data_IF_658678079141
#
_entry.id   IF_658678079141
#
_cell.length_a   1.000
_cell.length_b   1.000
_cell.length_c   1.000
_cell.angle_alpha   90.00
_cell.angle_beta   90.00
_cell.angle_gamma   90.00
#
_symmetry.space_group_name_H-M   'P 1'
#
loop_
_entity.id
_entity.type
_entity.pdbx_description
1 polymer ?
#
# COMPACT_ATOMS: atom_id res chain seq x y z
N UNK A 1 65.04 -1.11 16.07
CA UNK A 1 64.50 -0.14 17.31
C UNK A 1 63.90 0.75 16.59
N UNK A 2 62.22 0.61 17.06
CA UNK A 2 61.23 1.99 16.05
C UNK A 2 61.82 3.20 17.00
N UNK A 3 61.41 4.27 16.05
CA UNK A 3 61.65 5.37 16.47
C UNK A 3 60.51 6.17 17.18
N UNK A 4 60.92 7.63 17.31
CA UNK A 4 59.72 8.16 17.97
C UNK A 4 58.16 8.32 17.35
N UNK A 5 57.92 7.54 16.29
CA UNK A 5 56.90 7.99 15.14
C UNK A 5 55.99 6.71 15.08
N UNK A 6 54.82 6.45 15.27
CA UNK A 6 54.36 5.39 14.95
C UNK A 6 53.74 5.56 13.44
N UNK A 7 54.13 4.37 12.67
CA UNK A 7 53.33 4.94 11.25
C UNK A 7 51.63 4.71 11.29
N UNK A 8 50.69 5.85 10.98
CA UNK A 8 49.97 5.79 10.72
C UNK A 8 49.31 4.92 9.42
N UNK A 9 48.87 3.99 9.31
CA UNK A 9 47.92 3.47 8.37
C UNK A 9 47.77 4.60 7.36
N UNK A 10 48.15 4.27 6.26
CA UNK A 10 47.51 4.70 4.96
C UNK A 10 46.08 4.63 4.72
N UNK A 11 45.15 5.87 5.32
CA UNK A 11 44.06 5.58 4.34
C UNK A 11 43.67 5.36 3.34
N UNK A 12 42.85 3.93 3.08
CA UNK A 12 43.14 3.16 2.13
C UNK A 12 41.57 3.83 1.70
N UNK A 13 41.12 4.66 1.51
CA UNK A 13 40.30 5.94 1.11
C UNK A 13 40.83 6.48 -0.64
N UNK A 14 41.46 6.11 -1.25
CA UNK A 14 41.98 6.76 -2.48
C UNK A 14 40.67 6.94 -3.68
N UNK A 15 39.69 6.48 -3.39
CA UNK A 15 38.64 6.95 -4.76
C UNK A 15 37.58 7.83 -3.77
N UNK A 16 37.88 8.82 -4.62
CA UNK A 16 37.49 9.97 -4.12
C UNK A 16 35.34 10.27 -4.49
N UNK A 17 34.51 9.72 -4.10
CA UNK A 17 33.32 9.75 -4.25
C UNK A 17 32.44 11.36 -3.85
N UNK A 18 32.88 12.32 -4.58
CA UNK A 18 32.63 13.52 -4.55
C UNK A 18 31.00 13.85 -4.43
N UNK A 19 30.41 13.20 -3.19
CA UNK A 19 28.93 13.57 -3.07
C UNK A 19 28.43 14.62 -1.82
N UNK A 20 28.12 15.52 -1.51
CA UNK A 20 28.05 15.95 -0.64
C UNK A 20 26.65 15.84 0.76
N UNK A 21 27.35 16.38 1.88
CA UNK A 21 26.28 15.38 2.68
C UNK A 21 24.98 16.49 2.66
N UNK A 22 24.53 17.38 2.06
CA UNK A 22 23.08 18.29 1.77
C UNK A 22 23.06 18.24 0.70
N UNK A 23 21.81 18.38 0.26
CA UNK A 23 21.23 18.94 -0.95
C UNK A 23 21.47 20.32 -1.50
N UNK A 24 21.61 20.81 -2.58
CA UNK A 24 21.52 22.11 -3.15
C UNK A 24 19.62 22.29 -2.98
N UNK A 25 19.43 23.57 -2.79
CA UNK A 25 18.09 24.24 -3.38
C UNK A 25 17.34 23.83 -4.38
N UNK A 26 17.70 23.59 -5.86
CA UNK A 26 17.94 23.34 -7.23
C UNK A 26 17.37 21.84 -7.43
N UNK A 27 18.10 21.11 -6.31
CA UNK A 27 17.75 19.76 -5.90
C UNK A 27 16.76 19.51 -5.15
N UNK A 28 16.46 20.15 -4.15
CA UNK A 28 15.08 20.39 -3.07
C UNK A 28 13.78 20.30 -3.99
N UNK A 29 14.10 21.57 -4.53
CA UNK A 29 12.68 22.01 -5.51
C UNK A 29 12.56 20.89 -6.23
N UNK A 30 13.34 20.65 -7.37
CA UNK A 30 13.60 18.90 -8.01
C UNK A 30 12.42 18.27 -7.04
N UNK A 31 13.32 17.51 -5.85
CA UNK A 31 12.22 16.47 -5.20
C UNK A 31 11.11 17.09 -4.65
N UNK A 32 10.75 17.92 -4.78
CA UNK A 32 9.44 18.61 -4.18
C UNK A 32 8.51 18.38 -5.35
N UNK A 33 8.95 19.01 -6.43
CA UNK A 33 8.14 18.65 -7.89
C UNK A 33 8.14 17.10 -8.34
N UNK A 34 8.68 16.07 -7.65
CA UNK A 34 8.86 14.69 -8.08
C UNK A 34 7.86 13.82 -7.16
N UNK A 35 7.82 14.51 -5.67
CA UNK A 35 6.85 14.17 -4.73
C UNK A 35 5.03 14.66 -4.87
N UNK A 36 5.00 15.64 -5.72
CA UNK A 36 3.80 16.25 -6.02
C UNK A 36 3.58 15.50 -7.34
N UNK A 37 4.14 15.07 -8.20
CA UNK A 37 3.92 14.83 -9.25
C UNK A 37 3.24 13.07 -8.98
N UNK A 38 4.40 12.47 -8.02
CA UNK A 38 3.67 10.87 -7.75
C UNK A 38 2.04 11.11 -6.71
N UNK A 39 1.87 12.25 -6.07
CA UNK A 39 1.14 12.78 -5.72
C UNK A 39 -0.42 12.83 -6.99
N UNK A 40 0.13 13.89 -7.45
CA UNK A 40 -1.12 13.31 -8.64
C UNK A 40 -1.31 13.09 -9.61
N UNK A 41 -0.64 11.62 -9.89
CA UNK A 41 -0.65 10.04 -10.43
C UNK A 41 -1.67 9.71 -9.67
N UNK A 42 -1.41 9.52 -8.67
CA UNK A 42 -2.59 8.37 -7.47
C UNK A 42 -3.81 9.61 -7.83
N UNK A 43 -3.80 10.60 -7.34
CA UNK A 43 -5.37 11.51 -7.52
C UNK A 43 -6.07 11.46 -9.11
N UNK A 44 -5.28 11.64 -9.87
CA UNK A 44 -5.98 11.18 -11.43
C UNK A 44 -6.14 9.52 -11.66
N UNK A 45 -5.36 8.97 -10.87
CA UNK A 45 -5.84 6.83 -10.94
C UNK A 45 -6.92 7.01 -10.12
N UNK A 46 -7.89 7.69 -8.94
CA UNK A 46 -8.42 7.85 -7.81
C UNK A 46 -9.49 7.73 -8.38
N UNK A 47 -9.37 9.42 -9.06
CA UNK A 47 -10.95 10.43 -9.63
C UNK A 47 -11.36 9.27 -10.97
N UNK A 48 -9.70 8.40 -11.85
CA UNK A 48 -10.45 7.46 -12.94
C UNK A 48 -11.74 6.85 -12.65
N UNK A 49 -10.85 5.72 -11.47
CA UNK A 49 -11.52 4.30 -10.94
C UNK A 49 -12.90 4.88 -10.43
N UNK A 50 -13.39 6.03 -9.59
CA UNK A 50 -14.44 6.19 -9.38
C UNK A 50 -15.60 7.09 -10.38
N UNK A 51 -14.98 7.41 -11.11
CA UNK A 51 -15.74 7.71 -12.32
C UNK A 51 -16.05 6.42 -13.07
N UNK A 52 -15.09 5.23 -13.62
CA UNK A 52 -15.45 4.00 -14.30
C UNK A 52 -16.52 3.57 -13.68
N UNK A 53 -16.37 3.51 -12.06
CA UNK A 53 -17.38 2.45 -11.22
C UNK A 53 -18.91 3.15 -11.92
N UNK A 54 -19.13 4.93 -11.72
CA UNK A 54 -20.06 5.27 -11.73
C UNK A 54 -21.18 4.87 -13.09
N UNK A 55 -19.92 5.40 -14.26
CA UNK A 55 -20.04 4.51 -15.26
C UNK A 55 -20.97 3.48 -15.82
N UNK A 56 -20.32 2.23 -15.31
CA UNK A 56 -20.76 0.87 -15.22
C UNK A 56 -22.18 1.03 -14.65
N UNK A 57 -22.20 1.47 -13.66
CA UNK A 57 -23.86 2.10 -12.83
C UNK A 57 -24.62 2.29 -13.35
N UNK A 58 -24.47 3.02 -14.69
CA UNK A 58 -25.81 3.62 -15.56
C UNK A 58 -26.17 2.36 -16.08
N UNK A 59 -27.26 2.01 -15.98
CA UNK A 59 -28.31 0.99 -16.28
C UNK A 59 -28.07 1.41 -17.84
N UNK A 60 -27.81 0.76 -19.53
CA UNK A 60 -28.36 1.14 -20.25
C UNK A 60 -29.78 0.47 -20.47
N UNK A 61 -31.10 1.88 -20.63
CA UNK A 61 -32.13 1.30 -20.92
C UNK A 61 -32.62 0.77 -22.47
N UNK A 62 -31.99 -0.25 -22.27
CA UNK A 62 -32.61 -1.19 -23.55
C UNK A 62 -34.00 -1.51 -22.89
N UNK A 63 -35.28 -1.13 -23.36
CA UNK A 63 -36.02 -1.71 -23.63
C UNK A 63 -36.11 -2.65 -24.74
N UNK A 64 -36.14 -3.91 -24.29
CA UNK A 64 -36.46 -4.99 -24.99
C UNK A 64 -37.78 -5.54 -24.23
N UNK A 65 -38.66 -5.16 -25.01
CA UNK A 65 -39.96 -5.85 -24.83
C UNK A 65 -39.29 -7.24 -25.13
N UNK A 66 -40.42 -7.89 -24.25
CA UNK A 66 -40.60 -9.55 -24.73
C UNK A 66 -39.96 -10.66 -25.28
N UNK A 67 -39.74 -11.56 -23.82
CA UNK A 67 -40.40 -12.72 -24.22
C UNK A 67 -39.97 -13.48 -23.03
N UNK A 68 -40.76 -13.99 -22.64
CA UNK A 68 -40.47 -15.39 -21.42
C UNK A 68 -40.82 -16.64 -22.00
N UNK A 69 -39.74 -17.43 -21.66
CA UNK A 69 -39.77 -19.38 -21.56
C UNK A 69 -40.02 -19.99 -20.85
N UNK A 70 -41.22 -20.71 -20.44
CA UNK A 70 -41.64 -21.47 -19.60
C UNK A 70 -40.31 -22.71 -19.19
N UNK A 71 -40.65 -23.33 -17.76
CA UNK A 71 -40.78 -24.24 -17.02
C UNK A 71 -39.61 -25.41 -16.97
N UNK A 72 -38.62 -24.80 -16.10
CA UNK A 72 -38.01 -25.77 -15.28
C UNK A 72 -38.47 -26.18 -13.86
N UNK A 73 -38.86 -27.20 -13.17
CA UNK A 73 -39.49 -27.25 -11.76
C UNK A 73 -37.87 -28.16 -11.44
N UNK A 74 -37.81 -27.46 -10.37
CA UNK A 74 -36.32 -28.04 -9.32
C UNK A 74 -36.79 -28.05 -7.99
N UNK A 75 -37.64 -28.84 -7.58
CA UNK A 75 -37.83 -28.74 -5.95
C UNK A 75 -36.76 -28.10 -4.95
N UNK A 76 -37.20 -26.95 -4.31
CA UNK A 76 -36.75 -26.24 -3.06
C UNK A 76 -36.83 -27.09 -2.10
N UNK A 77 -35.75 -28.20 -1.88
CA UNK A 77 -35.73 -29.17 -1.12
C UNK A 77 -34.51 -28.20 -0.10
N UNK A 78 -34.84 -27.73 1.28
CA UNK A 78 -33.70 -26.70 1.93
C UNK A 78 -33.29 -28.42 2.54
N UNK A 79 -32.24 -29.01 2.30
CA UNK A 79 -31.16 -30.06 2.99
C UNK A 79 -31.07 -29.72 4.47
N UNK A 80 -31.41 -30.32 5.15
CA UNK A 80 -31.51 -30.19 7.09
C UNK A 80 -30.13 -30.39 7.09
N UNK A 81 -29.61 -29.43 8.13
CA UNK A 81 -27.81 -29.57 9.09
C UNK A 81 -27.53 -31.25 8.64
N UNK A 82 -28.59 -32.18 9.46
CA UNK A 82 -27.96 -33.61 9.34
C UNK A 82 -28.03 -34.37 8.37
N UNK A 83 -28.63 -34.20 7.12
CA UNK A 83 -28.35 -34.42 5.74
C UNK A 83 -27.62 -34.13 5.55
N UNK A 84 -26.22 -32.96 5.61
CA UNK A 84 -25.71 -32.73 4.80
C UNK A 84 -24.55 -33.26 5.55
N UNK A 85 -24.61 -33.32 6.95
CA UNK A 85 -23.50 -34.51 7.88
C UNK A 85 -23.14 -35.91 7.50
N UNK A 86 -24.48 -36.30 7.08
CA UNK A 86 -24.37 -37.44 6.64
C UNK A 86 -24.10 -38.05 5.02
N UNK A 87 -24.14 -36.98 3.91
CA UNK A 87 -24.15 -37.41 2.98
C UNK A 87 -22.43 -36.75 2.76
N UNK A 88 -21.91 -37.26 1.60
CA UNK A 88 -20.19 -37.38 2.02
C UNK A 88 -20.00 -36.07 0.85
N UNK A 89 -20.81 -35.85 -0.02
CA UNK A 89 -20.99 -34.20 -0.57
C UNK A 89 -21.38 -33.42 0.35
N UNK A 90 -22.21 -33.42 1.01
CA UNK A 90 -22.41 -32.74 2.20
C UNK A 90 -21.19 -32.21 3.41
N UNK A 91 -20.59 -33.38 3.70
CA UNK A 91 -19.75 -33.33 4.71
C UNK A 91 -18.34 -32.39 3.76
N UNK A 92 -18.04 -32.73 2.77
CA UNK A 92 -16.88 -31.94 1.82
C UNK A 92 -17.25 -30.25 1.68
N UNK A 93 -18.85 -29.82 1.76
CA UNK A 93 -19.26 -28.73 1.24
C UNK A 93 -19.31 -28.30 3.04
N UNK A 94 -19.88 -28.80 4.32
CA UNK A 94 -19.57 -28.23 5.30
C UNK A 94 -17.93 -28.15 5.71
N UNK A 95 -16.93 -28.84 5.27
CA UNK A 95 -15.86 -28.93 5.30
C UNK A 95 -15.05 -27.87 4.69
N UNK A 96 -15.41 -27.32 2.99
CA UNK A 96 -15.16 -26.28 2.72
C UNK A 96 -15.96 -25.18 3.05
N UNK A 97 -17.02 -25.16 3.98
CA UNK A 97 -17.03 -23.35 4.85
C UNK A 97 -16.79 -23.21 5.95
N UNK A 98 -16.33 -24.32 5.93
CA UNK A 98 -15.46 -24.40 7.63
C UNK A 98 -14.01 -23.82 7.17
N UNK A 99 -13.47 -22.20 7.82
CA UNK A 99 -11.95 -21.89 7.37
C UNK A 99 -11.46 -22.54 8.10
N UNK A 100 -10.25 -23.29 7.36
CA UNK A 100 -9.08 -24.01 7.78
C UNK A 100 -8.15 -22.99 8.85
N UNK A 101 -8.39 -22.69 9.79
CA UNK A 101 -8.04 -22.12 11.04
C UNK A 101 -6.23 -21.52 10.68
N UNK A 102 -5.70 -21.23 9.53
CA UNK A 102 -4.72 -20.36 9.67
C UNK A 102 -5.20 -18.79 9.37
N UNK A 103 -5.02 -17.91 10.24
CA UNK A 103 -5.58 -17.04 10.99
C UNK A 103 -5.81 -15.96 9.30
N UNK A 104 -6.69 -15.37 9.05
CA UNK A 104 -7.25 -14.96 7.83
C UNK A 104 -6.13 -13.74 7.82
N UNK A 105 -5.79 -12.95 8.47
CA UNK A 105 -4.48 -12.21 8.21
C UNK A 105 -3.48 -12.89 7.87
N UNK A 106 -3.16 -14.46 7.82
CA UNK A 106 -1.75 -15.11 7.29
C UNK A 106 -1.87 -15.40 5.88
N UNK A 107 -3.19 -15.57 5.45
CA UNK A 107 -3.44 -15.97 3.91
C UNK A 107 -3.07 -14.79 3.02
N UNK A 108 -2.03 -14.79 2.12
CA UNK A 108 -1.89 -14.31 1.21
C UNK A 108 -1.75 -15.15 -0.27
N UNK A 109 -2.90 -14.73 -1.12
CA UNK A 109 -2.59 -15.06 -2.65
C UNK A 109 -1.86 -14.24 -3.13
N UNK A 110 -0.59 -14.01 -3.43
CA UNK A 110 0.29 -13.94 -4.15
C UNK A 110 0.98 -12.27 -3.97
N UNK A 111 1.30 -11.39 -4.99
CA UNK A 111 1.29 -9.88 -4.80
C UNK A 111 0.51 -9.16 -4.43
N UNK A 112 -0.39 -9.06 -3.35
CA UNK A 112 -0.89 -7.80 -2.90
C UNK A 112 -0.88 -7.73 -1.28
N UNK A 113 -2.23 -6.34 -0.92
CA UNK A 113 -2.76 -6.15 0.49
C UNK A 113 -3.28 -8.12 1.08
N UNK A 114 -3.20 -7.79 2.19
CA UNK A 114 -3.68 -9.13 2.59
C UNK A 114 -5.02 -9.15 3.07
N UNK A 115 -6.06 -10.15 3.04
CA UNK A 115 -7.41 -9.82 3.17
C UNK A 115 -7.72 -9.24 4.16
N UNK A 116 -7.18 -9.16 5.37
CA UNK A 116 -7.82 -8.94 6.26
C UNK A 116 -6.92 -7.77 6.90
N UNK A 117 -6.06 -6.83 5.96
CA UNK A 117 -5.44 -5.52 6.41
C UNK A 117 -6.57 -4.53 6.74
N UNK A 118 -6.38 -3.83 7.75
CA UNK A 118 -7.16 -2.54 7.63
C UNK A 118 -6.98 -1.25 7.39
N UNK A 119 -7.76 -0.54 7.44
CA UNK A 119 -6.92 0.76 7.15
C UNK A 119 -6.94 1.43 8.36
N UNK A 120 -5.31 2.24 8.84
CA UNK A 120 -4.96 3.06 10.03
C UNK A 120 -5.97 3.65 9.94
N UNK A 121 -6.46 4.25 11.57
CA UNK A 121 -7.07 5.72 12.03
C UNK A 121 -7.13 6.95 11.71
N UNK A 122 -5.34 6.56 11.25
CA UNK A 122 -4.25 8.05 11.84
C UNK A 122 -3.84 7.73 10.60
N UNK A 123 -3.09 8.75 9.37
CA UNK A 123 -1.65 8.44 8.83
C UNK A 123 -0.52 8.85 9.84
N UNK A 124 0.91 8.07 9.47
CA UNK A 124 1.81 8.29 10.39
C UNK A 124 2.37 10.01 10.54
N UNK A 125 1.62 10.82 9.95
CA UNK A 125 1.83 12.10 10.06
C UNK A 125 1.07 12.71 11.11
N UNK A 126 -0.13 12.20 11.49
CA UNK A 126 -1.30 12.63 12.41
C UNK A 126 -2.70 12.92 11.73
N UNK A 127 -2.71 12.77 10.20
CA UNK A 127 -3.82 13.15 9.06
C UNK A 127 -4.60 12.01 9.65
N UNK A 128 -5.83 12.60 9.83
CA UNK A 128 -7.27 11.67 9.86
C UNK A 128 -7.50 10.60 8.53
N UNK A 129 -7.33 9.29 8.75
CA UNK A 129 -8.19 8.47 7.70
C UNK A 129 -9.05 8.00 7.96
N UNK A 130 -10.06 7.21 6.86
CA UNK A 130 -11.32 6.40 7.17
C UNK A 130 -10.94 5.21 8.18
N UNK A 131 -10.72 5.63 9.50
CA UNK A 131 -10.10 4.56 10.09
C UNK A 131 -11.00 3.15 10.93
N UNK A 132 -11.08 2.24 11.14
CA UNK A 132 -11.20 0.89 11.51
C UNK A 132 -12.58 0.43 10.64
N UNK A 133 -12.15 0.56 9.17
CA UNK A 133 -13.07 -0.49 8.14
C UNK A 133 -11.74 -1.28 7.54
N UNK A 134 -12.08 -2.18 7.21
CA UNK A 134 -11.42 -3.47 6.68
C UNK A 134 -10.98 -2.78 5.05
N UNK A 135 -9.48 -2.48 4.43
CA UNK A 135 -9.40 -2.51 2.98
C UNK A 135 -10.35 -2.92 2.02
N UNK A 136 -11.31 -3.82 2.02
CA UNK A 136 -11.93 -4.61 1.14
C UNK A 136 -12.93 -4.00 1.28
N UNK A 137 -13.22 -3.27 2.26
CA UNK A 137 -14.87 -3.01 2.61
C UNK A 137 -15.04 -1.07 1.90
N UNK A 138 -13.52 -0.65 2.40
CA UNK A 138 -13.79 0.83 1.56
C UNK A 138 -13.52 0.28 0.11
N UNK A 139 -12.71 -0.17 -0.35
CA UNK A 139 -11.96 -0.03 -1.56
C UNK A 139 -13.96 -0.51 -1.93
N UNK A 140 -14.74 -1.47 -1.69
CA UNK A 140 -16.12 -1.72 -2.31
C UNK A 140 -16.90 -0.04 -2.17
N UNK A 141 -16.60 0.55 -0.96
CA UNK A 141 -17.52 1.76 -1.32
C UNK A 141 -17.19 2.52 -2.22
N UNK A 142 -15.85 3.08 -2.15
CA UNK A 142 -15.58 3.66 -3.21
C UNK A 142 -15.10 3.35 -4.26
N UNK A 143 -15.10 2.24 -4.60
CA UNK A 143 -14.79 1.26 -6.16
C UNK A 143 -13.40 1.99 -6.92
N UNK A 144 -12.34 2.02 -5.84
CA UNK A 144 -11.02 2.16 -6.22
C UNK A 144 -10.70 0.64 -6.57
N UNK A 145 -8.89 0.22 -5.95
CA UNK A 145 -8.20 -0.25 -5.59
C UNK A 145 -7.67 -0.31 -4.49
N UNK A 146 -7.19 -1.33 -3.70
CA UNK A 146 -6.72 -2.08 -2.54
C UNK A 146 -5.17 -1.07 -2.64
N UNK A 147 -4.12 -0.86 -3.82
CA UNK A 147 -3.24 -0.34 -3.44
C UNK A 147 -3.14 1.40 -3.20
N UNK A 148 -4.29 1.80 -4.05
CA UNK A 148 -4.46 3.27 -3.97
C UNK A 148 -4.75 3.60 -2.26
N UNK A 149 -6.23 2.84 -1.89
CA UNK A 149 -6.36 3.04 -1.18
C UNK A 149 -5.37 2.81 0.21
N UNK A 150 -4.92 2.15 0.35
CA UNK A 150 -3.83 1.40 0.96
C UNK A 150 -2.23 2.78 0.90
N UNK A 151 -2.57 3.30 0.03
CA UNK A 151 -0.94 4.23 -0.72
C UNK A 151 -1.59 5.50 0.52
N UNK A 152 -2.60 5.69 -0.16
CA UNK A 152 -3.24 7.14 0.86
C UNK A 152 -3.40 7.17 2.62
N UNK A 153 -3.32 5.87 2.87
CA UNK A 153 -3.62 5.48 4.22
C UNK A 153 -2.39 5.20 5.10
N UNK A 154 -1.19 5.34 3.89
CA UNK A 154 -0.21 5.03 4.74
C UNK A 154 1.17 6.09 4.17
N UNK A 155 1.36 6.54 2.72
CA UNK A 155 2.14 7.52 2.44
C UNK A 155 1.14 9.44 2.76
N UNK A 156 2.37 9.74 3.11
CA UNK A 156 1.80 11.86 3.37
C UNK A 156 1.89 12.11 2.05
N UNK A 157 1.08 13.43 1.68
CA UNK A 157 1.37 13.99 0.84
C UNK A 157 2.29 14.99 0.75
N UNK A 158 2.97 15.82 -0.22
CA UNK A 158 3.99 16.61 -0.36
C UNK A 158 3.76 17.62 0.71
N UNK A 159 2.49 17.95 0.79
CA UNK A 159 1.98 19.33 1.72
C UNK A 159 2.31 18.83 2.82
N UNK A 160 1.96 17.61 3.46
CA UNK A 160 1.31 17.00 4.77
C UNK A 160 3.52 16.56 5.51
N UNK A 161 4.31 16.45 4.64
CA UNK A 161 5.07 15.78 4.82
C UNK A 161 6.09 17.28 5.40
N UNK A 162 6.66 16.54 6.45
CA UNK A 162 7.94 18.10 7.18
C UNK A 162 8.95 18.39 6.52
N UNK A 163 9.70 19.40 6.06
CA UNK A 163 10.95 19.57 5.31
C UNK A 163 12.02 18.61 5.83
N UNK A 164 12.08 18.20 7.38
CA UNK A 164 13.34 17.26 7.66
C UNK A 164 13.09 15.83 7.04
N UNK A 165 11.72 14.95 6.55
CA UNK A 165 11.21 13.81 5.93
C UNK A 165 11.36 14.16 4.47
N UNK A 166 11.46 15.07 4.06
CA UNK A 166 11.49 15.56 2.24
C UNK A 166 12.76 15.37 2.48
N UNK A 167 13.67 16.20 2.94
CA UNK A 167 15.41 16.11 2.49
C UNK A 167 15.87 14.60 3.50
N UNK A 168 15.85 13.77 4.42
CA UNK A 168 16.88 13.20 4.99
C UNK A 168 15.77 12.04 5.41
N UNK A 169 16.20 10.80 5.57
CA UNK A 169 15.82 9.54 6.17
C UNK A 169 16.58 9.08 6.69
N UNK A 170 15.57 8.26 7.44
CA UNK A 170 16.40 7.39 8.45
C UNK A 170 17.49 6.68 8.39
N UNK A 171 18.90 6.69 8.59
CA UNK A 171 19.92 5.51 8.98
C UNK A 171 20.64 5.14 9.88
N UNK A 172 20.52 4.05 10.65
CA UNK A 172 20.59 3.60 12.04
C UNK A 172 21.85 3.62 12.38
N UNK A 173 23.07 3.78 10.60
CA UNK A 173 24.73 4.18 11.23
C UNK A 173 25.00 5.54 11.44
N UNK A 174 24.16 6.26 10.86
CA UNK A 174 25.21 7.64 11.31
C UNK A 174 24.62 8.56 12.31
N UNK A 175 25.31 9.03 12.96
CA UNK A 175 25.36 10.20 14.38
C UNK A 175 24.03 11.13 14.05
N UNK A 176 22.95 11.04 14.82
CA UNK A 176 21.95 11.32 14.71
C UNK A 176 20.62 10.90 13.80
N UNK A 177 20.92 9.79 13.49
CA UNK A 177 20.19 8.93 13.16
C UNK A 177 19.68 9.35 11.76
N UNK A 178 20.02 10.54 10.81
CA UNK A 178 19.38 11.09 9.89
C UNK A 178 20.84 11.04 8.79
N UNK A 179 19.79 10.64 7.22
CA UNK A 179 21.47 11.10 5.90
C UNK A 179 20.86 11.14 5.17
N UNK A 180 21.01 12.31 3.92
CA UNK A 180 20.57 13.19 3.22
C UNK A 180 20.10 12.42 2.02
N UNK A 181 18.19 12.10 1.62
CA UNK A 181 17.87 11.20 0.35
C UNK A 181 18.52 11.05 -0.63
N UNK A 182 19.57 12.07 -0.77
CA UNK A 182 19.90 11.91 -2.15
C UNK A 182 21.31 11.22 -1.96
N UNK A 183 21.82 10.47 -0.83
CA UNK A 183 22.55 9.09 -0.98
C UNK A 183 21.85 7.86 -1.02
N UNK A 184 20.52 7.94 -1.11
CA UNK A 184 19.62 6.68 -1.36
C UNK A 184 20.03 5.85 -2.91
N UNK A 185 20.48 4.97 -3.03
CA UNK A 185 20.40 4.51 -4.14
C UNK A 185 19.02 4.44 -5.31
N UNK A 186 18.97 5.14 -6.45
CA UNK A 186 18.14 5.47 -7.38
C UNK A 186 16.99 6.59 -6.60
N UNK A 187 17.40 7.34 -5.61
CA UNK A 187 16.24 8.43 -4.66
C UNK A 187 15.53 8.99 -5.14
N UNK A 188 16.20 9.01 -6.77
CA UNK A 188 14.80 10.08 -7.73
C UNK A 188 13.78 9.51 -8.45
N UNK A 189 13.87 7.99 -8.27
CA UNK A 189 12.66 7.03 -8.55
C UNK A 189 11.88 6.47 -7.85
N UNK A 190 12.72 6.29 -6.63
CA UNK A 190 12.13 5.44 -5.25
C UNK A 190 11.23 6.73 -4.45
N UNK A 191 10.18 5.79 -4.31
CA UNK A 191 9.43 6.93 -3.29
C UNK A 191 10.14 6.19 -1.75
N UNK A 192 10.53 7.25 -0.84
CA UNK A 192 10.58 7.10 0.28
C UNK A 192 10.10 8.33 1.23
N UNK A 193 9.00 8.13 1.35
CA UNK A 193 8.50 9.01 2.89
C UNK A 193 8.06 9.08 4.16
N UNK A 194 8.47 8.01 4.70
CA UNK A 194 7.95 7.31 5.61
C UNK A 194 9.33 7.42 6.43
N UNK A 195 9.75 7.47 7.95
CA UNK A 195 10.74 7.70 8.80
C UNK A 195 10.39 6.82 9.74
N UNK A 196 11.27 5.49 10.95
CA UNK A 196 10.73 5.13 11.76
C UNK A 196 10.02 6.63 13.31
N UNK A 197 8.85 6.73 13.55
CA UNK A 197 8.77 7.17 14.94
C UNK A 197 9.69 7.64 15.62
N UNK A 198 10.21 9.07 16.31
CA UNK A 198 11.21 8.43 17.53
C UNK A 198 12.34 9.11 16.51
N UNK A 199 12.41 8.88 15.78
CA UNK A 199 14.32 9.19 15.33
C UNK A 199 13.91 10.29 13.74
#
# INVERSE_FOLDING_TARGET
MFGPFRPSQPLSGGLLWKIPWRLSSPQKQRHRQRLRRVDSVVAVLDNALRKQQNSSISPQSTSASSEAPATVSTSEGTATAEELSTTAEGQRLLAASTPKSKSLAAVRHGKGPKQGDWVPSTNPVGVPTPGKKLLRDVVRETGTTKLIERWKAEMPTEAEMQPRDKYSMFDKKVRGYRKGIHKLPKWTRMSQRLNPPGF
#
